data_IF_272292345543
#
_entry.id   IF_272292345543
#
_cell.length_a   1.000
_cell.length_b   1.000
_cell.length_c   1.000
_cell.angle_alpha   90.00
_cell.angle_beta   90.00
_cell.angle_gamma   90.00
#
_symmetry.space_group_name_H-M   'P 1'
#
loop_
_entity.id
_entity.type
_entity.pdbx_description
1 polymer ?
#
# COMPACT_ATOMS: atom_id res chain seq x y z
N UNK A 1 -19.78 1.17 14.69
CA UNK A 1 -20.33 0.54 13.14
C UNK A 1 -18.92 1.84 12.57
N UNK A 2 -17.93 1.01 12.14
CA UNK A 2 -16.92 1.66 11.72
C UNK A 2 -17.39 2.30 10.07
N UNK A 3 -17.28 3.54 9.61
CA UNK A 3 -16.92 3.90 8.32
C UNK A 3 -15.56 4.39 8.40
N UNK A 4 -14.92 3.56 7.95
CA UNK A 4 -13.51 3.47 7.17
C UNK A 4 -13.03 3.94 6.24
N UNK A 5 -14.16 4.18 5.46
CA UNK A 5 -13.75 4.03 3.81
C UNK A 5 -14.71 5.17 2.79
N UNK A 6 -14.97 6.48 3.47
CA UNK A 6 -15.99 7.28 2.80
C UNK A 6 -15.43 8.80 2.53
N UNK A 7 -14.48 8.87 2.73
CA UNK A 7 -13.54 9.84 2.36
C UNK A 7 -12.04 9.96 1.94
N UNK A 8 -12.04 9.29 0.86
CA UNK A 8 -10.49 9.36 0.45
C UNK A 8 -10.45 10.29 -1.07
N UNK A 9 -11.35 10.91 -1.28
CA UNK A 9 -11.40 12.32 -2.50
C UNK A 9 -11.62 13.11 -1.57
N UNK A 10 -10.84 13.83 -0.74
CA UNK A 10 -10.64 15.61 -0.59
C UNK A 10 -9.68 15.78 0.27
N UNK A 11 -8.34 15.38 -0.06
CA UNK A 11 -7.38 16.53 0.70
C UNK A 11 -6.66 17.17 -0.57
N UNK A 12 -7.09 18.14 -0.68
CA UNK A 12 -6.35 19.45 -2.01
C UNK A 12 -4.62 19.11 -2.14
N UNK A 13 -4.19 17.91 -2.32
CA UNK A 13 -2.96 17.84 -3.02
C UNK A 13 -3.47 18.51 -4.66
N UNK A 14 -2.71 19.23 -5.04
CA UNK A 14 -2.84 20.18 -6.79
C UNK A 14 -2.67 18.41 -7.54
N UNK A 15 -3.28 18.47 -8.53
CA UNK A 15 -3.29 16.99 -9.29
C UNK A 15 -1.92 16.60 -9.62
N UNK A 16 -1.60 15.50 -9.61
CA UNK A 16 0.11 15.10 -10.08
C UNK A 16 0.33 15.44 -11.30
N UNK A 17 1.07 15.64 -12.22
CA UNK A 17 1.05 16.19 -13.71
C UNK A 17 1.19 14.88 -13.04
N UNK A 18 1.14 14.43 -15.43
CA UNK A 18 0.87 12.56 -15.71
C UNK A 18 2.48 12.17 -15.74
N UNK A 19 3.61 13.14 -15.50
CA UNK A 19 4.57 12.43 -15.44
C UNK A 19 4.99 11.85 -13.75
N UNK A 20 4.79 12.89 -13.14
CA UNK A 20 4.87 12.67 -12.05
C UNK A 20 3.72 11.13 -11.04
N UNK A 21 2.76 11.09 -11.78
CA UNK A 21 1.70 10.22 -11.43
C UNK A 21 2.43 8.83 -12.05
N UNK A 22 3.09 9.00 -13.48
CA UNK A 22 3.89 7.52 -14.05
C UNK A 22 4.93 7.24 -13.16
N UNK A 23 5.74 8.55 -12.68
CA UNK A 23 7.31 7.90 -11.70
C UNK A 23 6.71 7.54 -10.30
N UNK A 24 5.26 7.38 -9.80
CA UNK A 24 4.68 7.25 -8.80
C UNK A 24 4.42 5.78 -8.89
N UNK A 25 3.51 5.57 -10.05
CA UNK A 25 3.28 4.12 -10.69
C UNK A 25 4.27 3.23 -10.37
N UNK A 26 5.34 3.93 -11.47
CA UNK A 26 6.87 2.87 -11.85
C UNK A 26 6.94 2.21 -10.46
N UNK A 27 7.19 3.46 -9.52
CA UNK A 27 8.15 3.14 -8.20
C UNK A 27 7.63 2.34 -6.82
N UNK A 28 6.61 1.84 -7.30
CA UNK A 28 5.45 1.03 -6.72
C UNK A 28 5.67 -0.65 -7.08
N UNK A 29 6.66 -0.74 -8.34
CA UNK A 29 6.97 -1.76 -9.24
C UNK A 29 8.08 -2.31 -9.01
N UNK A 30 7.99 -2.56 -7.76
CA UNK A 30 9.65 -3.10 -7.75
C UNK A 30 9.28 -5.29 -7.88
N UNK A 31 9.96 -5.50 -8.46
CA UNK A 31 10.34 -6.87 -9.38
C UNK A 31 10.31 -8.39 -8.26
N UNK A 32 10.93 -7.66 -7.40
CA UNK A 32 11.53 -8.97 -6.10
C UNK A 32 10.58 -8.64 -4.98
N UNK A 33 9.38 -7.76 -5.21
CA UNK A 33 8.39 -7.72 -4.02
C UNK A 33 7.12 -8.02 -4.46
N UNK A 34 6.62 -9.17 -3.14
CA UNK A 34 5.13 -9.54 -3.24
C UNK A 34 4.19 -8.32 -3.69
N UNK A 35 3.26 -8.01 -4.97
CA UNK A 35 2.47 -6.67 -5.16
C UNK A 35 3.68 -5.70 -5.53
N UNK A 36 4.57 -5.95 -5.79
CA UNK A 36 5.12 -5.26 -6.34
C UNK A 36 5.95 -3.99 -5.23
N UNK A 37 5.60 -3.86 -3.87
CA UNK A 37 5.67 -3.03 -3.06
C UNK A 37 5.33 -3.76 -1.37
N UNK A 38 5.22 -4.84 -1.55
CA UNK A 38 4.98 -5.68 0.02
C UNK A 38 6.12 -7.27 -0.02
N UNK A 39 6.99 -6.33 1.04
CA UNK A 39 8.31 -7.09 1.62
C UNK A 39 7.94 -7.88 2.77
N UNK A 40 8.72 -9.16 2.27
CA UNK A 40 9.09 -9.95 3.90
C UNK A 40 7.63 -11.07 3.22
N UNK A 41 7.02 -11.09 2.21
CA UNK A 41 6.07 -12.12 1.61
C UNK A 41 6.81 -13.16 1.19
N UNK A 42 7.10 -14.74 1.25
CA UNK A 42 7.70 -15.94 0.76
C UNK A 42 6.70 -16.89 -0.12
N UNK A 43 5.72 -16.59 0.16
CA UNK A 43 5.01 -17.23 -0.38
C UNK A 43 3.33 -17.60 -0.97
N UNK A 44 2.34 -17.83 -1.85
CA UNK A 44 0.92 -17.68 -1.48
C UNK A 44 0.42 -18.36 -0.12
N UNK A 45 1.22 -18.88 0.77
CA UNK A 45 0.85 -19.73 1.98
C UNK A 45 1.05 -18.75 3.14
N UNK A 46 2.58 -18.43 2.93
CA UNK A 46 3.31 -17.02 3.71
C UNK A 46 1.89 -16.06 3.73
N UNK A 47 0.96 -15.64 3.18
CA UNK A 47 0.26 -14.50 3.57
C UNK A 47 -0.50 -14.50 5.05
N UNK A 48 0.35 -13.65 5.65
CA UNK A 48 -0.21 -12.73 6.98
C UNK A 48 -1.29 -11.69 6.35
N UNK A 49 -2.32 -11.74 5.86
CA UNK A 49 -3.17 -11.04 5.49
C UNK A 49 -3.87 -10.80 6.70
N UNK A 50 -4.01 -9.56 7.63
CA UNK A 50 -3.90 -10.11 9.46
C UNK A 50 -5.72 -10.42 9.57
N UNK A 51 -5.75 -11.92 9.45
CA UNK A 51 -6.95 -12.36 10.12
C UNK A 51 -7.11 -12.16 11.48
N UNK A 52 -5.66 -11.75 12.14
CA UNK A 52 -5.24 -12.68 13.46
C UNK A 52 -4.94 -11.06 14.58
N UNK A 53 -5.55 -10.74 15.40
CA UNK A 53 -5.11 -9.46 16.27
C UNK A 53 -3.91 -9.02 16.25
N UNK A 54 -3.07 -10.12 16.55
CA UNK A 54 -1.05 -10.39 16.82
C UNK A 54 -0.42 -9.42 16.04
N UNK A 55 -1.20 -9.51 14.61
CA UNK A 55 -0.42 -8.55 13.90
C UNK A 55 -0.54 -7.25 13.55
N UNK A 56 -1.87 -6.68 14.08
CA UNK A 56 -2.52 -4.96 14.42
C UNK A 56 -1.47 -4.51 15.62
N UNK A 57 -1.32 -3.07 14.89
CA UNK A 57 -0.75 -2.05 16.10
C UNK A 57 -1.32 -2.03 17.41
N UNK A 58 -1.08 -2.16 18.54
CA UNK A 58 -1.95 -2.61 19.47
C UNK A 58 -2.07 -0.82 19.39
N UNK A 59 -3.37 -0.62 20.13
CA UNK A 59 -4.41 0.61 20.28
C UNK A 59 -4.63 1.33 19.20
N UNK A 60 -4.28 1.50 17.88
CA UNK A 60 -3.95 1.75 16.77
C UNK A 60 -2.96 2.99 16.26
N UNK A 61 -2.07 2.42 17.82
CA UNK A 61 -0.66 3.33 17.85
C UNK A 61 0.32 2.83 16.60
N UNK A 62 0.58 3.45 16.08
CA UNK A 62 1.86 3.00 15.28
C UNK A 62 3.41 3.83 15.43
N UNK A 63 4.04 3.34 16.43
CA UNK A 63 5.25 4.16 16.79
C UNK A 63 6.08 4.14 15.65
N UNK A 64 6.80 5.40 15.29
CA UNK A 64 7.90 5.59 14.12
C UNK A 64 9.40 6.33 14.44
N UNK A 65 10.10 5.98 13.98
CA UNK A 65 11.35 6.84 13.71
C UNK A 65 11.18 7.52 11.78
N UNK A 66 11.95 8.64 11.70
CA UNK A 66 11.75 9.30 10.65
C UNK A 66 13.67 9.32 10.21
N UNK A 67 14.34 8.85 9.18
CA UNK A 67 15.58 8.67 8.98
C UNK A 67 16.16 10.12 8.51
N UNK A 68 17.17 10.37 8.40
CA UNK A 68 17.54 11.71 8.47
C UNK A 68 17.37 11.60 6.83
N UNK A 69 17.73 10.71 5.99
CA UNK A 69 17.54 10.36 4.73
C UNK A 69 16.08 11.14 3.96
N UNK A 70 15.27 11.61 4.57
CA UNK A 70 13.97 12.11 4.66
C UNK A 70 13.41 13.06 4.94
N UNK A 71 14.57 14.06 5.85
CA UNK A 71 14.63 15.01 6.51
C UNK A 71 14.27 16.28 5.54
N UNK A 72 14.15 16.55 3.99
CA UNK A 72 13.57 17.20 3.18
C UNK A 72 12.38 17.21 2.75
N UNK A 73 11.89 16.16 3.15
CA UNK A 73 10.38 15.40 2.98
C UNK A 73 9.42 15.12 4.18
N UNK A 74 9.93 16.08 5.75
CA UNK A 74 8.95 15.82 6.92
C UNK A 74 7.61 16.55 6.41
N UNK A 75 7.95 17.81 5.89
CA UNK A 75 5.67 18.18 5.65
C UNK A 75 5.12 17.38 4.97
N UNK A 76 5.39 16.64 3.99
CA UNK A 76 4.65 15.64 3.21
C UNK A 76 4.57 14.65 3.85
N UNK A 77 5.16 13.68 4.98
CA UNK A 77 4.99 12.79 6.26
C UNK A 77 4.10 13.76 6.90
N UNK A 78 4.47 13.88 7.62
CA UNK A 78 3.00 15.07 8.35
C UNK A 78 1.71 14.79 7.91
N UNK A 79 1.88 15.39 6.31
CA UNK A 79 0.69 15.40 6.04
C UNK A 79 -0.40 14.29 5.63
N UNK A 80 0.83 12.85 5.45
CA UNK A 80 -0.04 11.77 5.01
C UNK A 80 0.06 11.25 6.56
N UNK A 81 0.54 11.37 7.74
CA UNK A 81 0.10 10.83 8.93
C UNK A 81 -1.34 11.67 9.48
N UNK A 82 -1.35 13.23 9.47
CA UNK A 82 -2.35 13.58 9.25
C UNK A 82 -3.66 13.00 8.22
N UNK A 83 -3.36 12.97 7.29
CA UNK A 83 -4.96 12.21 6.62
C UNK A 83 -5.31 10.77 7.50
N UNK A 84 -4.50 9.76 8.09
CA UNK A 84 -4.94 8.64 8.84
C UNK A 84 -5.78 9.29 10.03
N UNK A 85 -5.03 10.66 10.67
CA UNK A 85 -5.35 11.32 11.79
C UNK A 85 -7.02 11.73 12.42
N UNK A 86 -6.92 12.34 10.61
CA UNK A 86 -8.28 13.25 10.98
C UNK A 86 -9.45 12.17 10.90
N UNK A 87 -8.83 10.98 9.84
CA UNK A 87 -10.52 10.52 9.72
C UNK A 87 -10.42 9.14 10.08
N UNK A 88 -9.56 8.87 10.71
CA UNK A 88 -9.11 7.23 11.59
C UNK A 88 -9.09 7.58 12.76
N UNK A 89 -9.10 5.93 13.70
CA UNK A 89 -8.47 6.05 15.01
C UNK A 89 -7.08 5.72 14.80
N UNK A 90 -6.20 5.64 13.58
CA UNK A 90 -5.12 5.65 13.83
C UNK A 90 -3.73 6.64 14.14
N UNK A 91 -3.53 6.41 14.69
CA UNK A 91 -2.14 7.36 15.35
C UNK A 91 -0.87 6.70 15.03
N UNK A 92 0.39 7.06 14.32
CA UNK A 92 1.38 7.73 14.28
C UNK A 92 1.80 8.69 15.10
N UNK A 93 3.03 8.01 15.97
CA UNK A 93 3.36 8.53 17.37
C UNK A 93 4.63 8.17 17.42
N UNK A 94 5.56 9.37 17.48
CA UNK A 94 7.06 9.31 17.95
C UNK A 94 8.02 8.37 18.91
N UNK A 95 8.23 7.50 18.07
CA UNK A 95 8.39 6.72 19.08
C UNK A 95 9.86 6.90 20.36
N UNK A 96 9.60 6.26 21.29
CA UNK A 96 10.50 6.06 22.61
C UNK A 96 11.24 4.66 23.07
N UNK A 97 10.96 4.13 23.13
CA UNK A 97 11.21 2.90 24.28
C UNK A 97 10.65 1.86 23.27
N UNK A 98 9.23 1.39 22.98
CA UNK A 98 8.40 0.59 22.03
C UNK A 98 9.45 -0.30 20.92
N UNK A 99 9.65 -1.36 21.21
CA UNK A 99 10.09 -2.74 20.48
C UNK A 99 9.68 -2.62 19.03
N UNK A 100 8.56 -2.56 18.76
CA UNK A 100 7.89 -2.83 17.39
C UNK A 100 7.64 -1.21 16.74
N UNK A 101 8.20 -0.78 15.73
CA UNK A 101 8.27 0.40 15.50
C UNK A 101 8.23 0.36 13.77
N UNK A 102 7.80 1.47 13.24
CA UNK A 102 8.14 1.86 11.36
C UNK A 102 9.14 2.94 11.59
N UNK A 103 9.95 2.48 10.50
CA UNK A 103 11.46 3.05 10.19
C UNK A 103 10.88 3.60 8.72
N UNK A 104 10.30 4.67 8.22
CA UNK A 104 10.92 5.45 7.67
C UNK A 104 12.20 5.85 7.05
N UNK A 105 12.16 5.28 5.40
CA UNK A 105 13.99 5.91 5.23
C UNK A 105 13.75 5.83 3.49
N UNK A 106 14.96 6.52 3.05
CA UNK A 106 14.77 6.56 1.42
C UNK A 106 15.62 5.17 0.90
N UNK A 107 14.56 4.12 0.61
CA UNK A 107 15.40 3.04 -0.03
C UNK A 107 15.62 2.62 -1.38
N UNK A 108 15.68 2.11 -2.08
CA UNK A 108 15.35 1.55 -3.57
C UNK A 108 13.57 1.37 -4.11
N UNK A 109 12.78 2.11 -4.72
CA UNK A 109 11.68 2.57 -4.73
C UNK A 109 10.61 2.14 -3.53
N UNK A 110 9.70 2.11 -3.60
CA UNK A 110 8.50 2.19 -2.19
C UNK A 110 7.73 0.86 -1.84
N UNK A 111 7.77 0.55 -0.99
CA UNK A 111 7.58 -0.80 -0.34
C UNK A 111 7.35 -0.41 1.33
N UNK A 112 6.93 -1.62 1.75
CA UNK A 112 6.25 -1.73 3.17
C UNK A 112 5.92 -3.05 3.85
N UNK A 113 6.23 -3.28 4.71
CA UNK A 113 5.77 -4.72 5.24
C UNK A 113 4.54 -5.39 5.69
N UNK A 114 3.68 -5.81 5.51
CA UNK A 114 1.85 -5.69 5.67
C UNK A 114 1.44 -6.15 7.13
N UNK A 115 1.59 -5.19 8.08
CA UNK A 115 1.02 -4.78 9.46
C UNK A 115 2.28 -5.17 10.01
N UNK A 116 2.08 -5.14 11.54
CA UNK A 116 2.78 -5.03 12.26
C UNK A 116 3.90 -6.95 12.43
N UNK A 117 4.98 -6.70 12.57
CA UNK A 117 5.93 -7.54 12.01
C UNK A 117 6.60 -8.14 13.21
N UNK A 118 6.60 -7.13 14.04
CA UNK A 118 7.76 -7.43 15.22
C UNK A 118 8.83 -6.74 15.28
N UNK A 119 9.22 -6.42 16.11
CA UNK A 119 10.57 -5.28 15.98
C UNK A 119 10.93 -4.13 14.89
N UNK A 120 11.79 -3.59 14.65
CA UNK A 120 12.14 -2.69 13.74
C UNK A 120 11.64 -2.98 12.78
N UNK A 121 10.67 -2.38 11.66
CA UNK A 121 10.36 -2.75 10.47
C UNK A 121 10.79 -1.32 9.10
N UNK A 122 10.72 -1.27 8.22
CA UNK A 122 11.40 -0.88 7.08
C UNK A 122 10.01 -0.44 6.57
N UNK A 123 9.77 0.96 6.24
CA UNK A 123 8.84 1.72 5.14
C UNK A 123 9.84 2.52 4.33
N UNK A 124 10.06 1.93 2.90
CA UNK A 124 11.03 2.69 2.11
C UNK A 124 10.04 3.42 1.28
N UNK A 125 10.65 5.37 0.91
CA UNK A 125 10.07 6.13 0.21
C UNK A 125 11.48 6.39 -0.46
N UNK A 126 11.72 6.04 -1.41
CA UNK A 126 13.28 6.34 -2.22
C UNK A 126 12.71 7.12 -3.41
N UNK A 127 12.95 7.27 -4.33
CA UNK A 127 13.47 8.01 -5.65
C UNK A 127 11.61 7.62 -6.33
N UNK A 128 10.60 8.70 -6.30
CA UNK A 128 9.48 8.57 -7.31
C UNK A 128 8.17 8.27 -5.69
N UNK A 129 9.01 8.12 -4.82
CA UNK A 129 7.68 7.70 -3.34
C UNK A 129 7.76 9.23 -3.01
N UNK A 130 7.62 10.18 -3.18
CA UNK A 130 7.67 11.56 -1.71
C UNK A 130 6.25 12.29 -3.24
N UNK A 131 4.74 11.52 -3.16
CA UNK A 131 3.78 12.08 -2.96
C UNK A 131 3.36 11.66 -1.84
N UNK A 132 2.48 12.45 -1.03
CA UNK A 132 1.50 12.19 0.19
C UNK A 132 0.59 10.90 -0.69
N UNK A 133 -0.09 10.50 -1.15
CA UNK A 133 -0.56 9.58 -2.18
C UNK A 133 0.06 8.00 -2.00
N UNK A 134 1.80 8.22 -2.56
CA UNK A 134 2.33 6.87 -2.24
C UNK A 134 2.66 6.91 -0.64
N UNK A 135 2.96 7.60 0.23
CA UNK A 135 3.45 7.48 1.33
C UNK A 135 2.09 7.34 2.18
N UNK A 136 0.81 7.95 2.00
CA UNK A 136 -0.19 6.98 2.47
C UNK A 136 -0.60 5.55 2.04
N UNK A 137 -0.44 4.96 0.76
CA UNK A 137 0.02 4.25 0.71
C UNK A 137 0.68 2.86 0.98
N UNK A 138 1.79 3.51 1.36
CA UNK A 138 2.62 2.24 2.21
C UNK A 138 2.62 2.47 3.89
N UNK A 139 2.08 3.46 4.24
CA UNK A 139 1.36 3.31 5.71
C UNK A 139 0.28 2.50 5.21
N UNK A 140 -0.89 2.28 4.77
CA UNK A 140 -1.78 1.60 4.35
C UNK A 140 -1.36 -0.18 4.46
N UNK A 141 0.10 -0.44 4.18
CA UNK A 141 0.58 -1.66 4.15
C UNK A 141 1.09 -2.09 5.55
N UNK A 142 1.47 -1.32 6.31
CA UNK A 142 2.23 -0.95 7.31
C UNK A 142 0.95 -1.15 8.19
N UNK A 143 -0.34 -0.46 7.96
CA UNK A 143 -1.54 -1.19 8.87
C UNK A 143 -2.17 -3.16 8.52
N UNK A 144 -1.96 -3.29 7.65
CA UNK A 144 -2.39 -4.85 7.52
C UNK A 144 -3.11 -4.74 6.46
N UNK A 145 -3.12 -3.50 5.46
CA UNK A 145 -3.48 -3.43 4.00
C UNK A 145 -2.81 -4.27 2.91
N UNK A 146 -3.55 -5.12 2.67
CA UNK A 146 -3.08 -5.70 1.27
C UNK A 146 -3.36 -5.11 -0.23
N UNK A 147 -3.57 -5.09 -1.70
CA UNK A 147 -3.77 -4.32 -1.94
C UNK A 147 -5.32 -4.68 -2.55
N UNK A 148 -6.01 -4.26 -3.08
CA UNK A 148 -7.43 -3.99 -3.63
C UNK A 148 -7.81 -5.60 -4.70
N UNK A 149 -7.29 -4.92 -5.66
CA UNK A 149 -7.09 -6.41 -6.37
C UNK A 149 -6.71 -7.42 -6.28
N UNK A 150 -6.06 -7.73 -5.13
CA UNK A 150 -5.82 -9.43 -4.76
C UNK A 150 -7.21 -9.75 -3.74
N UNK A 151 -8.21 -8.79 -3.59
CA UNK A 151 -9.14 -9.65 -2.95
C UNK A 151 -9.74 -10.48 -2.93
N UNK A 152 -9.96 -11.54 -2.45
CA UNK A 152 -11.13 -12.85 -2.63
C UNK A 152 -11.92 -12.84 -3.81
N UNK A 153 -12.58 -11.94 -3.40
CA UNK A 153 -13.78 -11.61 -4.47
C UNK A 153 -13.54 -10.38 -6.01
N UNK A 154 -12.68 -9.91 -5.62
CA UNK A 154 -12.03 -9.25 -6.84
C UNK A 154 -12.67 -9.77 -8.40
N UNK A 155 -12.65 -10.75 -8.63
CA UNK A 155 -13.21 -11.25 -9.78
C UNK A 155 -14.80 -10.97 -9.95
N UNK A 156 -15.12 -10.38 -8.95
CA UNK A 156 -16.91 -9.94 -9.06
C UNK A 156 -16.82 -8.47 -9.90
N UNK A 157 -15.76 -7.79 -9.79
CA UNK A 157 -15.48 -5.95 -9.89
C UNK A 157 -14.38 -6.06 -10.89
N UNK A 158 -13.35 -6.60 -11.23
CA UNK A 158 -12.58 -6.85 -11.88
C UNK A 158 -11.81 -7.91 -13.07
N UNK A 159 -11.99 -7.29 -14.09
CA UNK A 159 -11.17 -8.23 -15.23
C UNK A 159 -9.23 -8.14 -15.45
N UNK A 160 -9.28 -9.36 -15.21
CA UNK A 160 -7.66 -9.07 -15.62
C UNK A 160 -6.57 -10.00 -16.60
N UNK A 161 -5.84 -8.88 -18.02
CA UNK A 161 -5.55 -9.59 -19.01
C UNK A 161 -3.84 -10.17 -18.93
N UNK A 162 -3.70 -11.22 -18.21
CA UNK A 162 -2.82 -11.86 -17.96
C UNK A 162 -1.89 -11.94 -19.23
N UNK A 163 -2.46 -11.95 -20.36
CA UNK A 163 -1.83 -11.85 -21.15
C UNK A 163 -0.71 -10.58 -21.94
N UNK A 164 -1.15 -9.74 -21.50
CA UNK A 164 -0.85 -8.19 -20.90
C UNK A 164 0.05 -7.97 -19.75
N UNK A 165 0.37 -9.15 -18.88
CA UNK A 165 1.63 -8.80 -18.22
C UNK A 165 2.47 -8.80 -18.73
N UNK A 166 3.59 -8.46 -18.03
CA UNK A 166 4.60 -8.65 -17.90
C UNK A 166 5.56 -10.39 -18.10
N UNK A 167 6.58 -10.65 -18.86
CA UNK A 167 6.57 -12.13 -18.42
C UNK A 167 7.21 -12.11 -16.51
N UNK A 168 7.02 -13.22 -15.99
CA UNK A 168 7.02 -13.06 -14.61
C UNK A 168 6.43 -12.40 -13.21
N UNK A 169 5.80 -11.44 -13.84
CA UNK A 169 5.12 -10.55 -12.84
C UNK A 169 3.80 -10.99 -12.34
N UNK A 170 2.82 -12.11 -13.29
CA UNK A 170 2.02 -12.43 -13.45
C UNK A 170 1.34 -12.63 -11.71
N UNK A 171 2.15 -13.14 -10.97
CA UNK A 171 2.30 -13.79 -9.37
C UNK A 171 1.39 -11.80 -9.41
N UNK A 172 1.88 -10.77 -9.36
CA UNK A 172 1.33 -9.77 -8.70
C UNK A 172 -0.05 -9.57 -8.50
N UNK A 173 -0.95 -10.49 -9.50
CA UNK A 173 -2.33 -10.26 -9.96
C UNK A 173 -3.30 -11.72 -8.78
N UNK A 174 -2.53 -12.25 -8.35
CA UNK A 174 -2.35 -13.27 -7.73
C UNK A 174 -3.92 -12.99 -6.19
N UNK A 175 -4.96 -13.60 -6.62
CA UNK A 175 -5.93 -13.35 -5.67
C UNK A 175 -5.55 -14.33 -4.02
N UNK A 176 -6.40 -12.93 -3.19
CA UNK A 176 -5.90 -14.03 -1.41
C UNK A 176 -7.33 -15.20 -1.44
N UNK A 177 -6.81 -15.92 -0.42
CA UNK A 177 -7.69 -16.84 -0.34
C UNK A 177 -8.98 -16.17 0.47
N UNK A 178 -10.06 -16.85 0.75
CA UNK A 178 -11.11 -16.00 1.53
C UNK A 178 -10.82 -15.84 3.46
N UNK A 179 -9.68 -16.79 3.79
CA UNK A 179 -9.12 -16.92 4.80
C UNK A 179 -7.98 -15.95 4.81
N UNK A 180 -7.01 -15.32 3.94
CA UNK A 180 -6.80 -14.69 4.16
C UNK A 180 -6.66 -13.01 4.02
N UNK A 181 -8.27 -12.84 3.90
CA UNK A 181 -8.10 -11.33 3.42
C UNK A 181 -9.25 -11.31 5.19
N UNK A 182 -9.85 -10.13 5.41
CA UNK A 182 -11.13 -9.57 6.00
C UNK A 182 -11.84 -8.34 4.76
N UNK A 183 -13.05 -8.81 4.21
CA UNK A 183 -13.51 -7.30 3.91
C UNK A 183 -14.23 -7.16 4.32
N UNK A 184 -14.19 -5.77 4.69
CA UNK A 184 -14.72 -4.66 5.57
C UNK A 184 -15.05 -3.72 4.99
N UNK A 185 -15.44 -3.41 3.36
CA UNK A 185 -16.40 -3.12 2.87
C UNK A 185 -16.19 -3.69 1.68
N UNK A 186 -17.74 -2.88 0.97
CA UNK A 186 -17.48 -2.85 -0.72
C UNK A 186 -16.55 -3.04 -1.31
N UNK A 187 -15.86 -3.58 -2.70
CA UNK A 187 -15.18 -3.45 -3.69
C UNK A 187 -14.64 -1.92 -3.49
N UNK A 188 -13.93 -1.14 -3.38
CA UNK A 188 -13.40 0.28 -3.72
C UNK A 188 -12.68 0.41 -5.11
N UNK A 189 -13.01 0.78 -5.88
CA UNK A 189 -12.14 1.04 -7.21
C UNK A 189 -11.19 2.48 -7.27
N UNK A 190 -12.03 3.51 -6.32
CA UNK A 190 -11.11 4.60 -5.77
C UNK A 190 -10.27 3.89 -4.68
N UNK A 191 -10.03 2.95 -3.92
CA UNK A 191 -8.96 2.93 -3.16
C UNK A 191 -7.58 3.24 -3.81
N UNK A 192 -6.93 3.67 -2.42
CA UNK A 192 -5.43 4.15 -2.55
C UNK A 192 -4.83 2.39 -2.75
N UNK A 193 -5.12 1.85 -2.34
CA UNK A 193 -4.32 0.05 -2.25
C UNK A 193 -4.94 -0.28 -3.60
N UNK A 194 -5.60 0.67 -4.98
CA UNK A 194 -5.83 -0.60 -5.63
C UNK A 194 -4.25 -0.24 -7.16
N UNK A 195 -4.20 -0.97 -7.98
CA UNK A 195 -3.24 -0.84 -8.49
C UNK A 195 -3.73 0.36 -9.80
N UNK A 196 -2.97 0.58 -11.18
CA UNK A 196 -3.74 1.44 -12.15
C UNK A 196 -3.49 0.61 -13.03
N UNK A 197 -4.80 0.67 -14.08
CA UNK A 197 -4.73 -0.20 -15.30
C UNK A 197 -3.43 -0.41 -16.33
N UNK A 198 -2.67 -0.11 -16.07
CA UNK A 198 -1.54 -1.12 -16.79
C UNK A 198 -0.34 -1.29 -15.98
N UNK A 199 -0.45 -1.49 -14.82
CA UNK A 199 0.39 -2.23 -13.92
C UNK A 199 1.10 -3.19 -14.54
N UNK A 200 2.42 -3.64 -14.53
CA UNK A 200 3.43 -4.39 -14.57
C UNK A 200 2.46 -4.85 -16.46
N UNK A 201 2.70 -4.04 -17.58
CA UNK A 201 2.50 -4.08 -18.79
C UNK A 201 3.73 -4.42 -19.52
N UNK A 202 3.28 -5.44 -20.21
CA UNK A 202 4.58 -6.26 -20.89
C UNK A 202 5.37 -5.09 -21.86
N UNK A 203 4.67 -3.88 -22.06
CA UNK A 203 4.71 -2.70 -23.49
C UNK A 203 4.89 -1.72 -22.75
N UNK A 204 4.20 -1.22 -21.38
CA UNK A 204 4.22 -0.30 -20.60
C UNK A 204 2.66 0.68 -21.11
N UNK A 205 1.79 -0.08 -22.02
CA UNK A 205 1.07 0.26 -22.65
C UNK A 205 -0.80 0.52 -22.48
N UNK A 206 -0.03 -1.19 -22.91
CA UNK A 206 -1.63 -2.69 -22.77
C UNK A 206 -1.95 -2.47 -21.50
N UNK A 207 -3.21 -2.38 -21.34
CA UNK A 207 -4.06 -2.87 -20.06
C UNK A 207 -4.12 -3.89 -19.90
N UNK A 208 -3.56 -4.38 -18.31
CA UNK A 208 -3.76 -5.67 -17.31
C UNK A 208 -4.98 -5.89 -16.54
N UNK A 209 -5.48 -4.22 -16.22
CA UNK A 209 -6.58 -4.41 -15.41
C UNK A 209 -7.42 -3.57 -15.71
N UNK A 210 -8.89 -3.99 -15.94
CA UNK A 210 -10.28 -3.46 -15.86
C UNK A 210 -11.33 -3.53 -14.82
N UNK A 211 -12.21 -2.43 -14.60
CA UNK A 211 -13.21 -2.60 -13.93
C UNK A 211 -14.76 -3.13 -14.82
N UNK A 212 -15.37 -4.07 -14.37
CA UNK A 212 -16.33 -4.38 -15.01
C UNK A 212 -17.43 -3.62 -14.89
N UNK A 213 -17.98 -2.88 -14.03
CA UNK A 213 -19.09 -1.73 -13.69
C UNK A 213 -18.04 -0.64 -12.84
N UNK A 214 -17.56 0.58 -13.68
CA UNK A 214 -17.10 1.47 -12.93
C UNK A 214 -16.51 2.57 -13.99
#
# INVERSE_FOLDING_TARGET
MFRLFLLICAASAAPLNKDDEELSRLAMQNPDLFGGDMAGIKSLDDRNGIPFDMFRWPNAEVPYVIDASLKPHMALITAAFNNYHSTTCVRFVPRTNQLDYIRLFAGNGCYSQVGMTGGPQGVSLGSGCIFKGTIVHELGHALGFYHEQNRSDRDDYLQIFMNNVQKGMEHNFDKLKPNQNILYTPFDYDSIMIYGNHAFSKDGTSVTMRAKNG
#
